data_IF_319813176718
#
_entry.id   IF_319813176718
#
_cell.length_a   1.000
_cell.length_b   1.000
_cell.length_c   1.000
_cell.angle_alpha   90.00
_cell.angle_beta   90.00
_cell.angle_gamma   90.00
#
_symmetry.space_group_name_H-M   'P 1'
#
loop_
_entity.id
_entity.type
_entity.pdbx_description
1 polymer ?
#
# COMPACT_ATOMS: atom_id res chain seq x y z
N UNK A 1 5.98 -4.89 -2.47
CA UNK A 1 5.92 -3.88 -1.99
C UNK A 1 7.11 -3.09 -0.89
N UNK A 2 7.53 -2.08 -0.99
CA UNK A 2 8.79 -2.12 0.01
C UNK A 2 8.05 -1.43 1.49
N UNK A 3 9.13 -1.61 1.97
CA UNK A 3 8.72 -1.26 3.56
C UNK A 3 7.86 -0.09 3.94
N UNK A 4 8.85 0.96 3.68
CA UNK A 4 8.00 2.15 4.10
C UNK A 4 6.53 2.51 3.65
N UNK A 5 5.88 2.14 2.41
CA UNK A 5 4.75 1.94 2.08
C UNK A 5 3.79 1.33 2.80
N UNK A 6 4.33 0.19 3.19
CA UNK A 6 3.20 -0.68 4.25
C UNK A 6 2.92 0.23 5.66
N UNK A 7 4.59 0.62 5.83
CA UNK A 7 4.22 1.61 7.31
C UNK A 7 3.55 2.81 6.99
N UNK A 8 3.41 3.07 6.06
CA UNK A 8 2.96 4.34 6.23
C UNK A 8 1.13 4.35 5.97
N UNK A 9 0.88 2.68 5.12
CA UNK A 9 -0.36 2.60 5.65
C UNK A 9 -0.88 2.06 6.68
N UNK A 10 0.03 1.58 7.70
CA UNK A 10 0.05 1.26 9.08
C UNK A 10 -0.47 2.66 9.93
N UNK A 11 0.10 3.56 9.62
CA UNK A 11 0.63 4.99 10.23
C UNK A 11 -0.93 5.54 9.90
N UNK A 12 -1.61 5.63 8.97
CA UNK A 12 -2.42 6.18 8.66
C UNK A 12 -4.28 5.40 9.02
N UNK A 13 -3.76 4.01 9.41
CA UNK A 13 -4.87 3.22 9.43
C UNK A 13 -5.63 3.76 10.24
N UNK A 14 -6.85 3.74 10.42
CA UNK A 14 -7.69 4.05 12.03
C UNK A 14 -7.95 2.88 13.19
N UNK A 15 -7.46 1.51 12.66
CA UNK A 15 -7.39 0.51 13.68
C UNK A 15 -5.85 0.42 14.25
N UNK A 16 -6.11 0.23 15.51
CA UNK A 16 -4.96 -0.06 16.74
C UNK A 16 -4.02 -1.29 16.41
N UNK A 17 -4.64 -2.45 15.17
CA UNK A 17 -3.70 -3.23 14.50
C UNK A 17 -4.10 -3.45 13.07
N UNK A 18 -3.07 -3.11 12.11
CA UNK A 18 -3.00 -3.02 11.26
C UNK A 18 -1.95 -4.32 10.61
N UNK A 19 -2.77 -5.07 9.79
CA UNK A 19 -1.11 -6.20 9.03
C UNK A 19 -1.30 -5.93 7.29
N UNK A 20 -0.08 -6.00 7.40
CA UNK A 20 0.14 -5.79 5.47
C UNK A 20 0.17 -6.88 5.15
N UNK A 21 -0.40 -8.12 4.62
CA UNK A 21 -0.27 -9.48 3.66
C UNK A 21 -0.22 -8.81 1.82
N UNK A 22 0.89 -9.14 1.66
CA UNK A 22 1.53 -9.33 0.52
C UNK A 22 1.17 -10.48 -0.46
N UNK A 23 1.53 -10.44 -1.47
CA UNK A 23 0.86 -11.72 -2.74
C UNK A 23 -0.18 -11.86 -2.50
N UNK A 24 -1.48 -11.18 -2.63
CA UNK A 24 -2.70 -11.94 -2.14
C UNK A 24 -3.48 -11.01 -3.53
N UNK A 25 -4.38 -12.35 -3.82
CA UNK A 25 -5.14 -12.21 -5.17
C UNK A 25 -4.63 -11.48 -6.84
N UNK A 26 -3.21 -11.28 -6.45
CA UNK A 26 -2.62 -11.00 -7.91
C UNK A 26 -1.20 -10.74 -7.77
N UNK A 27 -0.22 -10.54 -8.48
CA UNK A 27 0.78 -10.54 -8.57
C UNK A 27 1.65 -9.05 -9.86
N UNK A 28 1.35 -8.22 -9.38
CA UNK A 28 1.91 -6.84 -10.03
C UNK A 28 3.61 -6.55 -10.10
N UNK A 29 4.22 -7.47 -9.21
CA UNK A 29 5.59 -7.27 -9.20
C UNK A 29 6.01 -6.85 -8.33
N UNK A 30 7.10 -5.85 -7.96
CA UNK A 30 7.68 -5.40 -6.92
C UNK A 30 7.14 -3.43 -7.11
N UNK A 31 6.79 -2.73 -5.96
CA UNK A 31 6.48 -1.32 -5.10
C UNK A 31 7.36 -0.67 -5.01
N UNK A 32 8.26 -0.18 -5.55
CA UNK A 32 9.34 0.28 -4.99
C UNK A 32 8.56 2.17 -4.19
N UNK A 33 9.41 2.61 -3.32
CA UNK A 33 9.34 3.66 -2.98
C UNK A 33 10.21 4.80 -3.98
N UNK A 34 10.23 6.40 -3.66
CA UNK A 34 10.97 6.77 -4.44
C UNK A 34 12.33 6.98 -4.26
N UNK A 35 12.71 6.55 -3.01
CA UNK A 35 14.00 6.15 -2.60
C UNK A 35 14.76 5.26 -3.55
N UNK A 36 13.59 3.58 -2.86
CA UNK A 36 13.99 2.42 -4.14
C UNK A 36 13.91 3.21 -5.56
N UNK A 37 13.39 3.68 -6.16
CA UNK A 37 13.50 4.11 -7.66
C UNK A 37 14.79 4.76 -7.69
N UNK A 38 15.15 5.61 -6.99
CA UNK A 38 16.41 6.47 -7.36
C UNK A 38 17.59 5.32 -6.76
N UNK A 39 17.65 4.37 -5.93
CA UNK A 39 18.79 3.69 -5.63
C UNK A 39 19.03 2.66 -7.05
N UNK A 40 17.99 2.43 -8.06
CA UNK A 40 18.47 1.53 -9.23
C UNK A 40 18.75 -0.07 -8.97
N UNK A 41 17.58 -0.30 -8.09
CA UNK A 41 17.71 -1.33 -7.42
C UNK A 41 17.49 -2.80 -8.55
N UNK A 42 16.93 -3.76 -8.36
CA UNK A 42 16.50 -4.87 -9.61
C UNK A 42 15.05 -4.83 -9.28
N UNK A 43 14.61 -4.46 -8.39
CA UNK A 43 13.19 -4.12 -7.92
C UNK A 43 12.45 -3.21 -8.72
N UNK A 44 13.18 -2.25 -9.45
CA UNK A 44 12.98 -0.98 -9.80
C UNK A 44 12.90 -1.15 -11.38
N UNK A 45 13.43 -2.21 -11.99
CA UNK A 45 13.85 -2.81 -13.37
C UNK A 45 12.59 -2.78 -14.12
N UNK A 46 12.10 -2.86 -15.60
CA UNK A 46 11.50 -3.18 -15.95
C UNK A 46 11.20 -4.40 -15.98
N UNK A 47 9.85 -4.21 -16.05
CA UNK A 47 9.59 -6.30 -15.68
C UNK A 47 9.19 -6.73 -14.22
N UNK A 48 10.04 -6.49 -13.63
CA UNK A 48 10.21 -6.51 -11.89
C UNK A 48 9.34 -5.77 -11.45
N UNK A 49 8.79 -4.63 -11.77
CA UNK A 49 8.19 -3.70 -11.66
C UNK A 49 7.30 -3.70 -12.91
N UNK A 50 6.16 -3.34 -11.97
CA UNK A 50 4.74 -3.06 -13.72
C UNK A 50 3.90 -1.91 -13.12
N UNK A 51 4.14 -1.10 -12.25
CA UNK A 51 3.66 0.06 -11.95
C UNK A 51 4.24 1.30 -11.64
N UNK A 52 3.50 2.51 -12.15
CA UNK A 52 4.23 3.63 -12.64
C UNK A 52 4.59 4.04 -10.92
N UNK A 53 5.16 4.88 -10.49
CA UNK A 53 5.61 5.66 -9.19
C UNK A 53 4.37 6.52 -8.53
N UNK A 54 3.13 7.00 -9.39
CA UNK A 54 1.97 7.44 -9.18
C UNK A 54 0.79 6.69 -8.70
N UNK A 55 1.20 5.49 -9.35
CA UNK A 55 0.23 4.06 -9.36
C UNK A 55 0.36 3.79 -7.80
N UNK A 56 2.08 3.10 -7.26
CA UNK A 56 2.10 2.84 -6.55
C UNK A 56 1.65 4.09 -5.41
N UNK A 57 2.02 5.08 -5.28
CA UNK A 57 1.20 6.01 -4.38
C UNK A 57 -0.33 5.68 -4.43
N UNK A 58 -1.35 6.03 -5.45
CA UNK A 58 -2.75 5.57 -5.71
C UNK A 58 -2.87 4.16 -4.79
N UNK A 59 -2.08 3.41 -4.68
CA UNK A 59 -2.56 2.01 -4.36
C UNK A 59 -2.55 2.13 -2.57
N UNK A 60 -1.60 2.87 -2.13
CA UNK A 60 -1.56 3.09 -0.54
C UNK A 60 -2.55 4.25 0.01
N UNK A 61 -2.92 5.40 -1.12
CA UNK A 61 -4.28 6.17 -0.84
C UNK A 61 -5.27 4.99 -0.75
N UNK A 62 -5.48 4.25 -1.75
CA UNK A 62 -6.45 3.31 -2.14
C UNK A 62 -6.50 2.40 -0.85
N UNK A 63 -6.14 1.91 -0.43
CA UNK A 63 -5.89 1.04 0.89
C UNK A 63 -6.18 1.75 2.16
N UNK A 64 -5.78 3.02 2.28
CA UNK A 64 -6.33 3.91 3.37
C UNK A 64 -7.56 4.18 3.63
N UNK A 65 -8.29 4.57 1.97
CA UNK A 65 -9.72 5.20 2.37
C UNK A 65 -10.36 3.56 1.89
N UNK A 66 -10.49 2.49 1.92
CA UNK A 66 -10.97 1.31 2.31
C UNK A 66 -10.81 1.16 3.58
N UNK A 67 -9.42 1.20 4.22
CA UNK A 67 -9.69 1.12 6.26
C UNK A 67 -10.54 2.37 6.18
N UNK A 68 -10.20 3.56 6.55
CA UNK A 68 -11.25 4.65 6.80
C UNK A 68 -12.82 4.44 6.56
N UNK A 69 -13.50 3.95 5.49
CA UNK A 69 -14.84 3.83 5.25
C UNK A 69 -14.76 2.28 6.16
N UNK A 70 -14.11 1.65 6.14
CA UNK A 70 -14.33 0.13 6.73
C UNK A 70 -14.84 1.01 8.66
N UNK A 71 -14.03 1.86 9.02
CA UNK A 71 -14.10 2.54 10.20
C UNK A 71 -15.43 3.29 10.52
N UNK A 72 -15.77 3.77 9.32
CA UNK A 72 -17.15 4.24 9.64
C UNK A 72 -18.00 3.48 9.27
N UNK A 73 -18.40 2.59 8.85
CA UNK A 73 -19.10 1.69 8.74
C UNK A 73 -18.97 1.02 9.95
N UNK A 74 -18.60 0.55 10.93
CA UNK A 74 -18.45 0.41 11.55
C UNK A 74 -19.17 0.87 13.20
N UNK A 75 -18.63 2.79 12.98
CA UNK A 75 -19.16 3.38 14.02
C UNK A 75 -21.07 3.40 14.18
N UNK A 76 -21.62 2.91 12.49
CA UNK A 76 -23.04 3.25 12.33
C UNK A 76 -23.52 2.08 12.47
N UNK A 77 -22.94 0.95 12.76
CA UNK A 77 -23.80 -0.10 13.02
C UNK A 77 -23.77 -0.62 14.56
N UNK A 78 -23.08 0.37 15.10
CA UNK A 78 -23.10 0.50 16.89
C UNK A 78 -24.22 1.57 17.43
N UNK A 79 -24.72 2.16 16.30
CA UNK A 79 -25.56 3.11 17.04
C UNK A 79 -27.13 3.09 16.12
#
# INVERSE_FOLDING_TARGET
>A
MFVELGLEIKRRSPFKHTIISQLTNDTLGYQPDPAGFAAEGYETLVGANRISPEGIGMLVDSAVSQLEQLAAATTTSER
#
